data_IF_780266808137
#
_entry.id   IF_780266808137
#
_cell.length_a   1.000
_cell.length_b   1.000
_cell.length_c   1.000
_cell.angle_alpha   90.00
_cell.angle_beta   90.00
_cell.angle_gamma   90.00
#
_symmetry.space_group_name_H-M   'P 1'
#
loop_
_entity.id
_entity.type
_entity.pdbx_description
1 polymer ?
#
# COMPACT_ATOMS: atom_id res chain seq x y z
N UNK A 1 23.31 4.15 -9.13
CA UNK A 1 22.43 4.35 -8.66
C UNK A 1 21.39 3.14 -8.68
N UNK A 2 21.10 2.67 -7.18
CA UNK A 2 20.19 1.43 -7.29
C UNK A 2 18.83 1.63 -7.33
N UNK A 3 18.41 1.46 -7.71
CA UNK A 3 17.13 1.42 -8.20
C UNK A 3 16.26 1.10 -7.62
N UNK A 4 14.67 1.61 -7.28
CA UNK A 4 13.96 1.90 -6.08
C UNK A 4 13.18 0.00 -7.00
N UNK A 5 13.12 -0.95 -5.98
CA UNK A 5 12.26 -1.97 -6.10
C UNK A 5 11.43 -1.14 -5.83
N UNK A 6 9.94 -1.21 -5.95
CA UNK A 6 8.06 -0.74 -5.95
C UNK A 6 8.58 0.43 -5.23
N UNK A 7 8.06 1.39 -6.93
CA UNK A 7 8.93 2.94 -6.14
C UNK A 7 8.48 3.67 -5.96
N UNK A 8 7.94 4.25 -4.66
CA UNK A 8 7.50 5.32 -4.45
C UNK A 8 8.38 6.60 -4.47
N UNK A 9 7.40 7.20 -5.34
CA UNK A 9 8.08 7.94 -6.27
C UNK A 9 8.12 9.52 -5.57
N UNK A 10 9.23 9.99 -4.98
CA UNK A 10 9.33 11.59 -4.84
C UNK A 10 9.10 12.88 -5.89
N UNK A 11 9.03 13.74 -5.80
CA UNK A 11 8.91 14.84 -7.08
C UNK A 11 9.77 15.33 -7.15
N UNK A 12 10.86 15.00 -8.22
CA UNK A 12 11.82 15.79 -8.61
C UNK A 12 11.20 15.81 -9.78
N UNK A 13 10.87 17.34 -10.29
CA UNK A 13 9.93 17.77 -11.93
C UNK A 13 11.93 18.04 -12.25
N UNK A 14 11.92 16.90 -13.21
CA UNK A 14 13.31 17.13 -14.69
C UNK A 14 12.37 18.06 -15.15
N UNK A 15 13.45 19.47 -15.19
CA UNK A 15 13.55 20.46 -16.44
C UNK A 15 13.96 19.75 -17.72
N UNK A 16 13.19 19.80 -18.86
CA UNK A 16 13.79 19.33 -20.19
C UNK A 16 14.71 20.59 -20.67
N UNK A 17 16.68 20.35 -20.74
CA UNK A 17 17.12 21.39 -21.32
C UNK A 17 17.80 20.95 -22.18
N UNK A 18 17.44 21.79 -23.72
CA UNK A 18 18.15 21.89 -24.64
C UNK A 18 19.06 22.82 -24.32
N UNK A 19 19.99 22.33 -25.14
CA UNK A 19 21.50 22.93 -26.34
C UNK A 19 21.83 24.78 -25.71
N UNK A 20 23.15 24.72 -25.57
CA UNK A 20 24.06 25.40 -26.01
C UNK A 20 24.08 27.15 -25.93
N UNK A 21 25.06 27.46 -25.70
CA UNK A 21 25.13 28.60 -25.38
C UNK A 21 25.96 29.16 -24.31
N UNK A 22 27.59 29.38 -24.41
CA UNK A 22 28.50 30.42 -24.12
C UNK A 22 28.34 31.04 -23.03
N UNK A 23 29.47 31.39 -22.08
CA UNK A 23 30.32 31.98 -21.03
C UNK A 23 29.77 33.71 -21.05
N UNK A 24 29.36 34.28 -20.09
CA UNK A 24 30.31 35.36 -19.36
C UNK A 24 29.57 35.60 -18.04
N UNK A 25 30.52 36.01 -16.59
CA UNK A 25 30.60 36.10 -15.44
C UNK A 25 29.13 37.72 -15.58
N UNK A 26 28.43 37.63 -14.41
CA UNK A 26 28.24 38.69 -13.25
C UNK A 26 27.37 38.25 -12.05
N UNK A 27 28.23 38.41 -10.84
CA UNK A 27 28.04 39.00 -9.75
C UNK A 27 26.86 38.57 -9.27
N UNK A 28 27.05 37.80 -8.17
CA UNK A 28 26.20 37.60 -6.78
C UNK A 28 25.42 39.12 -6.12
N UNK A 29 24.34 39.02 -6.02
CA UNK A 29 23.15 40.07 -4.95
C UNK A 29 22.95 39.08 -4.26
N UNK A 30 23.31 39.47 -2.92
CA UNK A 30 22.39 38.68 -1.65
C UNK A 30 21.18 38.79 -1.54
N UNK A 31 20.04 38.63 -2.07
CA UNK A 31 18.29 38.58 -1.35
C UNK A 31 18.16 37.93 0.18
N UNK A 32 18.38 38.74 1.44
CA UNK A 32 18.16 38.51 2.91
C UNK A 32 16.25 38.11 2.39
N UNK A 33 15.91 36.75 2.39
CA UNK A 33 14.67 36.58 1.95
C UNK A 33 13.61 36.02 3.75
N UNK A 34 12.72 36.32 3.14
CA UNK A 34 11.80 36.19 5.21
C UNK A 34 11.38 34.86 4.78
N UNK A 35 11.36 34.36 6.32
CA UNK A 35 11.07 33.01 6.75
C UNK A 35 9.19 33.23 6.82
N UNK A 36 8.58 32.73 5.91
CA UNK A 36 7.29 32.68 6.33
C UNK A 36 7.10 31.11 6.99
N UNK A 37 6.81 31.18 8.22
CA UNK A 37 5.96 30.14 8.38
C UNK A 37 4.25 29.38 8.09
N UNK A 38 4.20 28.56 7.79
CA UNK A 38 3.00 28.15 7.19
C UNK A 38 2.21 27.97 8.63
N UNK A 39 1.29 28.83 8.19
CA UNK A 39 -0.12 28.76 9.17
C UNK A 39 -0.66 27.71 8.94
N UNK A 40 -0.75 26.59 9.91
CA UNK A 40 -2.20 25.73 9.48
C UNK A 40 -3.09 26.13 9.63
N UNK A 41 -4.04 26.15 8.42
CA UNK A 41 -5.69 26.15 8.33
C UNK A 41 -6.09 24.50 8.27
N UNK A 42 -6.50 24.53 9.27
CA UNK A 42 -7.76 23.37 9.42
C UNK A 42 -8.50 23.74 8.60
N UNK A 43 -8.64 23.33 7.23
CA UNK A 43 -9.71 23.13 6.25
C UNK A 43 -10.44 22.42 6.67
N UNK A 44 -12.17 22.62 6.94
CA UNK A 44 -13.20 21.91 6.98
C UNK A 44 -13.33 20.54 5.64
N UNK A 45 -13.08 19.54 5.18
CA UNK A 45 -12.91 18.72 4.62
C UNK A 45 -14.80 18.37 3.70
N UNK A 46 -15.40 18.76 2.94
CA UNK A 46 -16.51 18.80 2.86
C UNK A 46 -16.90 17.47 1.83
N UNK A 47 -16.76 16.58 2.29
CA UNK A 47 -17.37 15.50 1.07
C UNK A 47 -18.68 16.24 0.01
N UNK A 48 -18.93 16.17 -0.93
CA UNK A 48 -20.05 16.43 -1.49
C UNK A 48 -20.13 14.96 -2.22
N UNK A 49 -21.16 14.19 -1.51
CA UNK A 49 -22.04 12.91 -2.11
C UNK A 49 -23.43 13.10 -2.97
N UNK A 50 -23.45 13.95 -3.99
CA UNK A 50 -24.16 13.93 -4.62
C UNK A 50 -25.56 13.51 -3.69
N UNK A 51 -26.41 14.22 -3.62
CA UNK A 51 -27.73 13.85 -3.12
C UNK A 51 -28.90 13.44 -4.01
N UNK A 52 -29.07 12.40 -4.11
CA UNK A 52 -30.35 11.74 -4.90
C UNK A 52 -30.79 11.77 -3.57
N UNK A 53 -31.92 12.86 -3.49
CA UNK A 53 -33.06 12.80 -1.93
C UNK A 53 -34.17 12.21 -2.33
N UNK A 54 -34.34 11.17 -1.91
CA UNK A 54 -35.85 10.60 -1.67
C UNK A 54 -35.86 10.16 -0.74
N UNK A 55 -36.55 11.85 0.33
CA UNK A 55 -37.17 11.45 1.49
C UNK A 55 -38.42 10.16 1.75
N UNK A 56 -37.95 9.12 2.12
CA UNK A 56 -39.02 8.06 2.71
C UNK A 56 -39.17 8.34 4.28
N UNK A 57 -40.32 9.18 4.66
CA UNK A 57 -40.92 9.25 5.95
C UNK A 57 -41.56 7.86 5.98
N UNK A 58 -40.97 7.00 7.00
CA UNK A 58 -41.23 5.74 7.35
C UNK A 58 -40.91 5.13 8.45
N UNK A 59 -41.53 5.55 10.13
CA UNK A 59 -41.29 4.87 10.82
C UNK A 59 -41.08 3.53 10.98
N UNK A 60 -40.39 2.69 10.47
CA UNK A 60 -40.31 1.63 10.86
C UNK A 60 -39.10 0.82 11.87
N UNK A 61 -39.45 0.41 12.87
CA UNK A 61 -38.60 -0.28 13.82
C UNK A 61 -37.13 -0.38 13.32
N UNK A 62 -36.42 0.11 13.90
CA UNK A 62 -34.83 -0.92 14.38
C UNK A 62 -34.53 -1.94 12.98
N UNK A 63 -34.33 -1.71 11.88
CA UNK A 63 -33.28 -2.94 11.20
C UNK A 63 -31.90 -2.65 11.19
N UNK A 64 -31.60 -3.70 12.03
CA UNK A 64 -29.73 -3.30 12.47
C UNK A 64 -29.08 -4.12 11.08
N UNK A 65 -29.97 -4.92 10.59
CA UNK A 65 -29.53 -5.03 9.12
C UNK A 65 -30.28 -5.04 8.09
N UNK A 66 -29.56 -4.54 7.04
CA UNK A 66 -30.46 -4.33 5.68
C UNK A 66 -29.83 -5.58 4.64
N UNK A 67 -30.74 -5.98 3.69
CA UNK A 67 -30.37 -6.85 2.33
C UNK A 67 -29.98 -5.98 1.22
N UNK A 68 -29.04 -6.82 0.41
CA UNK A 68 -29.20 -6.08 -0.98
C UNK A 68 -28.92 -6.97 -1.67
N UNK A 69 -30.00 -6.82 -2.93
CA UNK A 69 -30.19 -8.39 -4.20
C UNK A 69 -30.45 -7.33 -5.67
N UNK A 70 -29.87 -7.72 -6.57
CA UNK A 70 -30.25 -7.50 -7.87
C UNK A 70 -31.80 -7.84 -8.20
N UNK A 71 -32.48 -8.59 -7.43
CA UNK A 71 -34.03 -8.64 -7.70
C UNK A 71 -34.62 -8.50 -6.52
N UNK A 72 -34.23 -7.63 -5.74
CA UNK A 72 -34.73 -6.64 -4.55
C UNK A 72 -36.01 -5.87 -4.98
N UNK A 73 -37.33 -5.95 -4.19
CA UNK A 73 -38.34 -5.03 -4.03
C UNK A 73 -38.39 -4.21 -3.31
N UNK A 74 -38.79 -2.32 -3.92
CA UNK A 74 -38.29 -1.38 -2.84
C UNK A 74 -39.55 -2.01 -1.72
N UNK A 75 -40.66 -2.50 -1.84
CA UNK A 75 -41.55 -2.79 -0.60
C UNK A 75 -41.00 -4.08 0.37
N UNK A 76 -40.16 -4.84 0.13
CA UNK A 76 -39.48 -6.03 0.50
C UNK A 76 -39.26 -5.40 1.95
N UNK A 77 -39.62 -6.55 2.63
CA UNK A 77 -39.31 -6.83 4.45
C UNK A 77 -38.07 -6.48 4.86
N UNK A 78 -37.28 -6.50 4.13
CA UNK A 78 -35.81 -6.65 4.41
C UNK A 78 -35.52 -7.54 5.37
N UNK A 79 -35.61 -8.76 5.03
CA UNK A 79 -35.23 -9.41 6.54
C UNK A 79 -34.28 -10.76 6.44
N UNK A 80 -34.33 -10.89 4.57
CA UNK A 80 -33.19 -11.96 4.14
C UNK A 80 -33.16 -11.58 2.63
N UNK A 81 -32.43 -12.09 1.76
CA UNK A 81 -32.34 -11.82 0.22
C UNK A 81 -33.19 -12.30 -0.67
N UNK A 82 -34.22 -13.23 0.13
CA UNK A 82 -35.69 -13.30 -0.66
C UNK A 82 -36.42 -11.68 -0.40
N UNK A 83 -36.54 -11.10 0.43
CA UNK A 83 -37.16 -10.48 1.04
C UNK A 83 -36.19 -8.78 1.09
N UNK A 84 -34.99 -8.81 -0.34
CA UNK A 84 -34.61 -7.40 -0.01
C UNK A 84 -34.75 -6.27 -0.29
N UNK A 85 -34.63 -5.47 0.54
CA UNK A 85 -34.87 -4.23 0.08
C UNK A 85 -34.08 -2.91 -1.70
N UNK A 86 -32.92 -3.18 -1.43
CA UNK A 86 -32.16 -2.43 -1.74
C UNK A 86 -31.79 -3.40 -2.69
N UNK A 87 -31.53 -2.64 -4.43
CA UNK A 87 -30.83 -3.68 -5.23
C UNK A 87 -29.47 -2.80 -5.74
N UNK A 88 -28.84 -2.46 -5.10
CA UNK A 88 -27.28 -1.79 -4.93
C UNK A 88 -26.72 -1.30 -3.46
N UNK A 89 -25.35 -1.81 -3.19
CA UNK A 89 -24.50 -1.98 -2.31
C UNK A 89 -25.12 -0.64 -1.59
N UNK A 90 -23.98 0.66 -2.45
CA UNK A 90 -24.14 2.11 -2.46
C UNK A 90 -25.57 2.49 -1.08
N UNK A 91 -26.55 2.05 -1.98
CA UNK A 91 -27.95 2.60 -1.45
C UNK A 91 -28.23 2.48 -0.06
N UNK A 92 -28.07 0.81 -0.18
CA UNK A 92 -27.94 0.38 1.67
C UNK A 92 -26.95 0.73 2.40
N UNK A 93 -25.49 0.74 2.17
CA UNK A 93 -24.99 2.29 3.00
C UNK A 93 -25.27 3.14 3.63
N UNK A 94 -25.84 3.66 2.09
CA UNK A 94 -26.41 4.82 2.51
C UNK A 94 -27.60 5.19 3.70
N UNK A 95 -28.32 4.22 3.28
CA UNK A 95 -29.69 4.02 4.16
C UNK A 95 -28.98 3.04 5.58
N UNK A 96 -27.91 2.43 5.93
CA UNK A 96 -27.64 1.47 7.19
C UNK A 96 -27.28 2.83 8.25
N UNK A 97 -27.67 2.53 9.58
CA UNK A 97 -27.25 3.60 10.88
C UNK A 97 -25.39 2.89 11.04
N UNK A 98 -24.57 4.09 11.98
CA UNK A 98 -23.82 3.58 12.13
C UNK A 98 -23.74 2.53 13.02
N UNK A 99 -23.05 1.53 12.76
CA UNK A 99 -22.96 0.43 13.59
C UNK A 99 -24.37 -1.17 12.98
N UNK A 100 -24.64 -0.51 11.45
CA UNK A 100 -25.51 -1.33 11.26
C UNK A 100 -24.75 -2.63 9.93
N UNK A 101 -25.34 -3.22 9.87
CA UNK A 101 -25.05 -4.78 9.03
C UNK A 101 -25.50 -4.33 7.62
N UNK A 102 -25.17 -4.43 7.08
CA UNK A 102 -26.00 -4.56 5.24
C UNK A 102 -24.87 -5.94 4.67
N UNK A 103 -25.84 -6.96 4.52
CA UNK A 103 -26.08 -8.28 4.10
C UNK A 103 -25.96 -7.80 2.35
N UNK A 104 -25.02 -8.43 1.62
CA UNK A 104 -25.43 -8.49 0.10
C UNK A 104 -25.37 -9.53 -0.45
N UNK A 105 -26.11 -10.35 -0.90
CA UNK A 105 -26.60 -11.23 -1.32
C UNK A 105 -26.37 -11.65 -2.84
N UNK A 106 -25.75 -13.33 -3.33
CA UNK A 106 -25.37 -13.69 -4.11
C UNK A 106 -25.49 -13.14 -5.60
N UNK A 107 -24.43 -12.47 -6.23
CA UNK A 107 -24.32 -11.27 -7.44
C UNK A 107 -23.36 -10.78 -8.12
N UNK A 108 -23.30 -10.04 -9.42
CA UNK A 108 -22.50 -9.48 -9.40
C UNK A 108 -22.92 -8.12 -9.08
N UNK A 109 -22.46 -7.07 -8.68
CA UNK A 109 -22.81 -5.30 -8.56
C UNK A 109 -21.87 -4.95 -9.32
N UNK A 110 -21.98 -4.16 -10.57
CA UNK A 110 -21.57 -3.46 -11.00
C UNK A 110 -21.39 -1.89 -10.40
N UNK A 111 -20.24 -1.69 -9.46
CA UNK A 111 -20.41 0.08 -8.82
C UNK A 111 -19.67 0.09 -8.03
N UNK A 112 -18.64 1.38 -8.16
CA UNK A 112 -17.76 1.77 -6.44
C UNK A 112 -18.52 1.94 -5.24
N UNK A 113 -18.03 1.47 -4.48
CA UNK A 113 -18.86 1.21 -3.12
C UNK A 113 -18.49 2.57 -2.28
N UNK A 114 -18.54 2.99 -2.01
CA UNK A 114 -18.15 4.54 -0.87
C UNK A 114 -18.77 4.05 0.32
N UNK A 115 -17.79 3.76 2.35
CA UNK A 115 -18.09 3.37 2.83
C UNK A 115 -17.98 4.56 3.89
N UNK A 116 -18.69 5.66 4.14
CA UNK A 116 -18.14 6.82 5.13
C UNK A 116 -18.82 6.97 6.52
N UNK A 117 -18.88 5.44 6.34
CA UNK A 117 -19.37 5.55 8.60
C UNK A 117 -19.18 4.10 8.53
N UNK A 118 -19.27 3.59 10.12
CA UNK A 118 -18.95 2.21 10.54
C UNK A 118 -20.22 1.94 10.29
N UNK A 119 -20.02 0.34 9.30
CA UNK A 119 -20.65 -0.27 9.34
C UNK A 119 -19.90 -1.51 8.87
N UNK A 120 -21.12 -2.59 9.48
CA UNK A 120 -20.29 -4.25 8.71
C UNK A 120 -21.21 -4.68 7.19
N UNK A 121 -20.41 -4.67 5.97
CA UNK A 121 -20.43 -5.40 5.05
C UNK A 121 -20.70 -6.13 4.77
N UNK A 122 -20.77 -7.72 4.64
CA UNK A 122 -21.09 -9.05 4.54
C UNK A 122 -21.32 -9.55 3.30
N UNK A 123 -20.54 -10.30 2.49
CA UNK A 123 -21.01 -10.72 0.91
C UNK A 123 -20.90 -11.82 1.27
N UNK A 124 -22.21 -12.26 1.02
CA UNK A 124 -22.82 -13.77 0.26
C UNK A 124 -22.64 -14.13 -0.78
N UNK A 125 -21.16 -14.83 -1.56
CA UNK A 125 -20.87 -15.03 -2.64
C UNK A 125 -21.17 -13.29 -3.48
N UNK A 126 -20.99 -12.79 -2.90
CA UNK A 126 -21.36 -11.12 -3.97
C UNK A 126 -20.00 -10.68 -4.31
N UNK A 127 -20.06 -10.36 -5.84
CA UNK A 127 -19.19 -9.76 -6.15
C UNK A 127 -19.66 -8.13 -6.82
N UNK A 128 -18.09 -7.39 -6.35
CA UNK A 128 -18.38 -6.34 -6.87
C UNK A 128 -17.44 -6.05 -7.91
N UNK A 129 -17.49 -5.84 -8.99
CA UNK A 129 -17.35 -5.46 -10.33
C UNK A 129 -17.08 -4.09 -10.76
N UNK A 130 -15.90 -3.45 -11.14
CA UNK A 130 -15.74 -2.03 -11.48
C UNK A 130 -15.81 -2.12 -13.00
N UNK A 131 -15.79 -3.24 -13.19
CA UNK A 131 -16.06 -3.47 -15.22
C UNK A 131 -17.06 -2.32 -15.80
N UNK A 132 -16.20 -1.30 -16.35
CA UNK A 132 -16.85 -0.41 -17.03
C UNK A 132 -18.19 0.70 -16.29
N UNK A 133 -17.63 0.61 -14.82
CA UNK A 133 -18.43 1.79 -13.63
C UNK A 133 -17.15 2.90 -13.85
N UNK A 134 -17.73 4.10 -13.81
CA UNK A 134 -16.77 5.36 -13.72
C UNK A 134 -16.84 6.38 -12.39
N UNK A 135 -15.58 5.67 -11.48
CA UNK A 135 -15.63 6.41 -10.04
C UNK A 135 -16.30 7.70 -10.21
N UNK A 136 -16.53 7.87 -9.25
CA UNK A 136 -17.76 9.30 -8.53
C UNK A 136 -17.32 9.70 -7.57
N UNK A 137 -16.32 8.98 -6.89
CA UNK A 137 -16.09 9.21 -5.21
C UNK A 137 -14.78 10.49 -5.70
N UNK A 138 -15.27 11.76 -5.10
CA UNK A 138 -13.79 12.75 -5.31
C UNK A 138 -13.61 12.91 -3.77
N UNK A 139 -12.35 13.32 -4.09
CA UNK A 139 -11.50 14.14 -2.57
C UNK A 139 -10.80 15.56 -2.80
N UNK A 140 -11.19 16.75 -2.41
CA UNK A 140 -10.27 17.83 -2.51
C UNK A 140 -8.88 18.26 -1.84
N UNK A 141 -7.97 18.24 -1.99
CA UNK A 141 -7.03 18.45 -1.10
C UNK A 141 -6.03 19.60 -1.12
N UNK A 142 -5.88 20.22 -0.11
CA UNK A 142 -5.32 21.45 -0.24
C UNK A 142 -4.16 21.19 -0.79
N UNK A 143 -4.33 22.90 -1.98
CA UNK A 143 -3.20 22.81 -3.29
C UNK A 143 -3.19 22.46 -4.54
N UNK A 144 -4.35 20.86 -4.22
CA UNK A 144 -4.03 20.08 -5.06
C UNK A 144 -5.39 19.77 -5.98
N UNK A 145 -6.48 20.63 -5.54
CA UNK A 145 -7.91 20.66 -6.15
C UNK A 145 -8.83 19.39 -5.75
N UNK A 146 -9.59 19.38 -6.57
CA UNK A 146 -10.33 17.96 -6.22
C UNK A 146 -9.71 16.78 -7.53
N UNK A 147 -9.72 15.37 -6.68
CA UNK A 147 -9.36 14.79 -7.67
C UNK A 147 -10.33 13.48 -7.45
N UNK A 148 -10.12 12.56 -8.36
CA UNK A 148 -11.36 11.13 -8.08
C UNK A 148 -10.40 9.98 -7.87
N UNK A 149 -11.06 9.54 -7.36
CA UNK A 149 -10.41 8.15 -6.53
C UNK A 149 -10.85 6.78 -7.11
N UNK A 150 -10.17 6.12 -7.68
CA UNK A 150 -9.97 4.84 -8.61
C UNK A 150 -9.74 3.94 -7.73
N UNK A 151 -10.66 3.06 -7.11
CA UNK A 151 -10.79 2.02 -6.30
C UNK A 151 -12.44 1.54 -6.26
N UNK A 152 -13.11 0.42 -6.25
CA UNK A 152 -13.85 -0.46 -6.21
C UNK A 152 -14.66 -0.43 -5.05
N UNK A 153 -14.19 -0.14 -3.84
CA UNK A 153 -14.53 0.09 -2.65
C UNK A 153 -13.50 0.70 -1.91
N UNK A 154 -13.84 1.81 -1.61
CA UNK A 154 -13.64 3.15 -0.75
C UNK A 154 -14.18 3.44 1.01
N UNK A 155 -13.20 3.76 2.13
CA UNK A 155 -13.51 3.15 2.90
C UNK A 155 -12.81 4.43 3.57
N UNK A 156 -13.55 5.50 4.45
CA UNK A 156 -13.26 7.04 4.91
C UNK A 156 -14.07 6.87 6.20
N UNK A 157 -14.36 6.06 6.63
CA UNK A 157 -14.46 6.00 8.33
C UNK A 157 -13.70 4.73 9.26
N UNK A 158 -13.77 5.06 10.14
CA UNK A 158 -13.34 4.03 11.43
C UNK A 158 -14.45 2.75 11.42
N UNK A 159 -13.88 2.13 12.05
CA UNK A 159 -15.30 0.76 12.26
C UNK A 159 -15.73 0.25 11.61
N UNK A 160 -15.09 0.17 10.22
CA UNK A 160 -15.46 -0.39 9.08
C UNK A 160 -15.30 -2.21 9.07
N UNK A 161 -16.31 -2.69 8.83
CA UNK A 161 -16.26 -4.17 8.75
C UNK A 161 -16.12 -4.66 7.50
N UNK A 162 -15.24 -5.41 6.64
CA UNK A 162 -15.67 -5.87 5.29
C UNK A 162 -15.18 -7.01 5.27
N UNK A 163 -16.26 -8.09 4.51
CA UNK A 163 -16.33 -9.85 4.29
C UNK A 163 -16.55 -10.38 3.70
N UNK A 164 -16.05 -11.02 2.95
CA UNK A 164 -16.97 -12.61 2.10
C UNK A 164 -17.42 -12.11 0.56
N UNK A 165 -16.48 -11.28 0.29
CA UNK A 165 -16.94 -10.55 -1.25
C UNK A 165 -15.82 -11.21 -2.35
N UNK A 166 -16.05 -11.21 -3.54
CA UNK A 166 -15.01 -10.85 -4.86
C UNK A 166 -14.67 -9.63 -4.94
N UNK A 167 -13.95 -8.65 -5.02
CA UNK A 167 -13.73 -7.59 -5.44
C UNK A 167 -12.80 -7.47 -6.68
N UNK A 168 -13.46 -6.47 -7.64
CA UNK A 168 -12.64 -6.97 -8.84
C UNK A 168 -12.47 -6.39 -10.48
N UNK A 169 -11.57 -5.70 -11.21
CA UNK A 169 -12.02 -4.95 -12.36
C UNK A 169 -11.89 -3.60 -11.54
N UNK A 170 -11.31 -3.19 -11.09
CA UNK A 170 -11.04 -1.79 -10.63
C UNK A 170 -10.09 -1.68 -11.16
N UNK A 171 -10.18 0.53 -11.75
CA UNK A 171 -9.42 0.93 -12.39
C UNK A 171 -8.03 1.15 -12.14
N UNK A 172 -8.64 1.45 -10.67
CA UNK A 172 -6.87 1.86 -9.73
C UNK A 172 -7.11 0.29 -8.22
N UNK A 173 -6.90 0.67 -7.15
CA UNK A 173 -7.08 -0.25 -6.04
C UNK A 173 -8.15 -0.61 -6.24
N UNK A 174 -8.54 -2.08 -5.83
CA UNK A 174 -9.62 -2.62 -5.53
C UNK A 174 -10.28 -2.84 -4.17
N UNK A 175 -9.39 -2.16 -3.01
CA UNK A 175 -10.04 -1.49 -1.65
C UNK A 175 -9.05 -0.51 -1.13
N UNK A 176 -9.41 0.68 -1.11
CA UNK A 176 -9.00 2.07 -0.60
C UNK A 176 -9.44 2.22 0.80
N UNK A 177 -8.32 2.37 1.75
CA UNK A 177 -8.57 2.66 2.94
C UNK A 177 -7.74 4.41 3.12
N UNK A 178 -8.81 5.22 3.19
CA UNK A 178 -7.75 6.49 3.27
C UNK A 178 -7.89 7.52 4.13
N UNK A 179 -7.45 7.82 5.21
CA UNK A 179 -7.55 9.23 6.31
C UNK A 179 -7.86 10.25 5.88
N UNK A 180 -7.77 10.96 4.80
CA UNK A 180 -7.34 11.88 4.44
C UNK A 180 -7.44 13.39 5.14
N UNK A 181 -6.35 13.53 6.07
CA UNK A 181 -5.93 14.42 7.27
C UNK A 181 -6.75 13.59 8.69
N UNK A 182 -7.48 12.80 8.89
CA UNK A 182 -7.77 12.16 10.41
C UNK A 182 -7.36 10.66 10.03
N UNK A 183 -6.86 9.63 11.17
CA UNK A 183 -6.75 8.53 11.52
C UNK A 183 -7.57 7.89 11.32
N UNK A 184 -7.96 6.54 10.80
CA UNK A 184 -9.01 5.54 10.67
C UNK A 184 -8.83 4.51 11.40
N UNK A 185 -9.41 4.44 12.56
CA UNK A 185 -9.16 3.11 13.33
C UNK A 185 -10.26 1.96 12.94
N UNK A 186 -9.61 0.40 13.53
CA UNK A 186 -10.54 -0.37 13.90
C UNK A 186 -11.65 -1.34 12.22
N UNK A 187 -10.94 -0.97 10.84
CA UNK A 187 -11.32 -1.35 9.85
C UNK A 187 -10.48 -2.69 10.03
N UNK A 188 -11.27 -3.63 9.58
CA UNK A 188 -11.27 -5.25 9.00
C UNK A 188 -11.70 -5.48 8.25
N UNK A 189 -10.71 -6.26 6.87
CA UNK A 189 -11.16 -6.37 5.86
C UNK A 189 -10.67 -8.03 6.13
N UNK A 190 -11.56 -8.97 5.39
CA UNK A 190 -11.31 -10.46 5.95
C UNK A 190 -12.35 -11.29 4.78
N UNK A 191 -11.86 -12.46 4.98
CA UNK A 191 -12.69 -13.59 3.75
C UNK A 191 -13.53 -13.37 2.91
N UNK A 192 -11.88 -12.40 2.03
CA UNK A 192 -12.26 -11.68 0.66
C UNK A 192 -11.23 -11.94 -0.38
N UNK A 193 -11.80 -12.01 -1.71
CA UNK A 193 -11.15 -11.98 -2.71
C UNK A 193 -11.03 -10.80 -3.42
N UNK A 194 -9.92 -10.45 -3.80
CA UNK A 194 -9.60 -9.11 -4.28
C UNK A 194 -8.80 -9.71 -5.06
N UNK A 195 -9.17 -9.34 -6.71
CA UNK A 195 -8.55 -9.75 -7.68
C UNK A 195 -8.61 -8.99 -8.97
N UNK A 196 -7.48 -9.27 -10.10
CA UNK A 196 -7.85 -8.75 -11.20
C UNK A 196 -8.03 -6.99 -11.23
N UNK A 197 -7.73 -6.21 -10.29
CA UNK A 197 -7.40 -4.98 -9.92
C UNK A 197 -6.68 -4.51 -10.70
N UNK A 198 -6.37 -3.44 -11.22
CA UNK A 198 -5.60 -2.46 -12.06
C UNK A 198 -4.67 -3.30 -12.61
N UNK A 199 -4.65 -3.84 -14.20
CA UNK A 199 -4.00 -4.12 -14.59
C UNK A 199 -1.82 -3.02 -15.23
N UNK A 200 -1.99 -2.41 -14.21
CA UNK A 200 -0.98 -1.39 -14.30
C UNK A 200 -0.79 -0.59 -15.38
N UNK A 201 -1.67 0.18 -15.50
CA UNK A 201 -1.93 1.03 -16.18
C UNK A 201 -2.92 2.54 -15.48
N UNK A 202 -1.41 3.58 -14.84
CA UNK A 202 -2.16 4.49 -14.31
C UNK A 202 -3.02 4.97 -15.01
N UNK A 203 -3.91 5.96 -13.89
CA UNK A 203 -5.12 6.46 -13.93
C UNK A 203 -4.77 8.43 -14.05
N UNK A 204 -5.16 8.71 -14.90
CA UNK A 204 -5.15 10.13 -15.07
C UNK A 204 -5.73 10.93 -14.11
N UNK A 205 -5.10 12.33 -13.79
CA UNK A 205 -5.66 12.99 -12.27
C UNK A 205 -6.18 12.23 -11.55
N UNK A 206 -5.52 11.62 -10.68
CA UNK A 206 -5.42 10.80 -9.40
C UNK A 206 -4.59 11.79 -8.45
N UNK A 207 -5.10 11.38 -7.00
CA UNK A 207 -4.34 11.84 -5.73
C UNK A 207 -3.18 11.71 -5.72
N UNK A 208 -2.21 12.13 -4.84
CA UNK A 208 -0.51 11.52 -5.24
C UNK A 208 -0.73 10.36 -4.34
N UNK A 209 -1.59 10.09 -3.51
CA UNK A 209 -1.35 8.80 -2.52
C UNK A 209 -2.16 7.84 -3.19
N UNK A 210 -2.60 7.69 -4.57
CA UNK A 210 -3.24 6.93 -5.81
C UNK A 210 -1.98 6.78 -6.29
N UNK A 211 -1.66 5.66 -7.55
CA UNK A 211 -1.16 5.81 -8.70
C UNK A 211 -1.39 6.62 -9.47
N UNK A 212 -0.13 7.62 -9.96
CA UNK A 212 0.23 8.24 -10.67
C UNK A 212 0.84 7.42 -11.86
N UNK A 213 0.27 7.75 -13.10
CA UNK A 213 1.30 7.30 -14.70
C UNK A 213 2.73 7.82 -14.42
N UNK A 214 3.28 7.37 -14.35
CA UNK A 214 4.84 7.74 -14.40
C UNK A 214 5.88 7.08 -15.17
N UNK A 215 5.65 7.73 -16.41
CA UNK A 215 6.26 6.45 -17.59
C UNK A 215 5.35 5.57 -18.01
N UNK A 216 6.57 4.67 -18.38
CA UNK A 216 6.64 3.58 -18.98
C UNK A 216 6.17 1.93 -17.66
N UNK A 217 6.66 2.64 -16.60
CA UNK A 217 7.12 1.57 -15.63
C UNK A 217 5.57 1.87 -14.86
N UNK A 218 4.81 0.60 -14.14
CA UNK A 218 3.97 0.87 -13.31
C UNK A 218 4.30 1.00 -11.95
N UNK A 219 3.83 2.52 -11.20
CA UNK A 219 4.31 2.76 -9.71
C UNK A 219 3.59 1.70 -8.87
N UNK A 220 3.05 2.09 -7.80
CA UNK A 220 2.49 1.31 -6.44
C UNK A 220 1.03 1.69 -7.58
N UNK A 221 0.67 1.33 -7.84
CA UNK A 221 -0.86 1.62 -8.51
C UNK A 221 -1.58 0.00 -8.65
N UNK A 222 -2.73 -0.07 -8.19
CA UNK A 222 -3.80 -1.03 -8.21
C UNK A 222 -3.26 -2.19 -7.57
N UNK A 223 -3.00 -2.06 -6.08
CA UNK A 223 -3.13 -2.59 -5.53
C UNK A 223 -4.61 -3.45 -4.74
N UNK A 224 -4.38 -4.88 -4.66
CA UNK A 224 -5.58 -5.30 -4.05
C UNK A 224 -6.06 -4.22 -2.83
N UNK A 225 -5.01 -4.19 -1.59
CA UNK A 225 -5.46 -3.36 -0.48
C UNK A 225 -4.58 -2.35 -0.32
N UNK A 226 -4.76 -1.30 -0.34
CA UNK A 226 -4.30 0.01 0.28
C UNK A 226 -4.81 0.41 1.53
N UNK A 227 -4.16 0.68 2.67
CA UNK A 227 -4.28 1.69 3.39
C UNK A 227 -3.19 2.84 3.92
N UNK A 228 -4.01 3.60 4.15
CA UNK A 228 -2.99 5.37 3.99
C UNK A 228 -3.79 5.97 5.56
N UNK A 229 -2.74 6.52 5.91
CA UNK A 229 -3.63 6.92 7.33
C UNK A 229 -4.16 6.29 8.32
N UNK A 230 -4.11 5.25 8.50
CA UNK A 230 -5.04 4.09 8.99
C UNK A 230 -4.21 3.55 10.01
N UNK A 231 -4.81 3.54 11.61
CA UNK A 231 -4.33 2.57 12.63
C UNK A 231 -5.16 1.09 13.34
N UNK A 232 -4.52 0.63 14.12
CA UNK A 232 -4.89 -0.62 15.09
C UNK A 232 -6.04 -1.25 13.75
N UNK A 233 -5.89 -1.61 12.90
CA UNK A 233 -6.94 -2.13 11.79
C UNK A 233 -6.33 -4.06 11.30
N UNK A 234 -6.85 -4.33 10.48
CA UNK A 234 -6.37 -5.83 10.30
C UNK A 234 -7.00 -6.04 8.78
N UNK A 235 -6.27 -6.67 7.80
CA UNK A 235 -6.04 -7.31 6.90
C UNK A 235 -6.11 -8.87 7.31
N UNK A 236 -6.82 -9.80 6.94
CA UNK A 236 -7.22 -11.45 7.33
C UNK A 236 -7.89 -12.33 6.71
N UNK A 237 -7.03 -13.36 6.54
CA UNK A 237 -7.64 -14.54 5.41
C UNK A 237 -8.17 -14.64 4.18
N UNK A 238 -7.75 -12.88 3.18
CA UNK A 238 -7.85 -12.98 2.10
C UNK A 238 -7.25 -13.75 1.34
N UNK A 239 -7.67 -13.81 0.10
CA UNK A 239 -7.39 -14.16 -1.35
C UNK A 239 -6.76 -12.40 -1.44
N UNK A 240 -5.93 -12.38 -2.42
CA UNK A 240 -5.27 -10.83 -3.05
C UNK A 240 -4.74 -11.28 -4.20
N UNK A 241 -4.69 -11.57 -5.46
CA UNK A 241 -4.03 -11.89 -6.80
C UNK A 241 -4.42 -11.61 -7.63
N UNK A 242 -3.47 -11.12 -8.73
CA UNK A 242 -3.62 -11.10 -10.03
C UNK A 242 -3.82 -9.33 -10.27
N UNK A 243 -3.77 -8.69 -8.79
CA UNK A 243 -3.64 -6.63 -8.95
C UNK A 243 -2.37 -6.64 -9.48
N UNK A 244 -1.96 -5.89 -9.90
CA UNK A 244 -0.74 -5.12 -10.52
C UNK A 244 0.37 -5.43 -8.99
N UNK A 245 -0.49 -4.71 -7.86
CA UNK A 245 0.54 -5.06 -6.11
C UNK A 245 -0.61 -5.79 -5.46
N UNK A 246 -0.08 -6.05 -4.36
CA UNK A 246 -1.18 -7.28 -3.32
C UNK A 246 -1.12 -6.15 -1.97
N UNK A 247 -0.63 -5.72 -1.00
CA UNK A 247 -1.01 -4.96 0.00
C UNK A 247 -0.59 -3.75 0.13
N UNK A 248 -0.50 -2.66 0.41
CA UNK A 248 0.14 -1.45 0.21
C UNK A 248 -0.07 -0.45 1.86
N UNK A 249 1.00 -0.78 3.10
CA UNK A 249 0.43 0.15 4.00
C UNK A 249 1.70 1.55 3.64
N UNK A 250 0.91 2.51 3.42
CA UNK A 250 1.48 3.93 3.39
C UNK A 250 1.34 5.53 4.06
N UNK A 251 1.84 6.25 4.11
CA UNK A 251 1.48 7.32 5.52
C UNK A 251 1.45 8.89 4.40
N UNK A 252 0.65 8.13 3.48
CA UNK A 252 0.39 9.67 2.67
C UNK A 252 -0.07 10.62 2.36
N UNK A 253 -1.54 9.97 3.84
CA UNK A 253 -2.55 10.71 4.42
C UNK A 253 -2.54 10.91 5.86
N UNK A 254 -1.46 10.26 6.33
CA UNK A 254 -0.95 10.51 7.65
C UNK A 254 -0.55 9.11 7.78
N UNK A 255 0.03 8.80 9.51
CA UNK A 255 0.58 7.29 10.27
C UNK A 255 -0.22 6.26 10.11
N UNK A 256 0.41 5.22 9.12
CA UNK A 256 -0.27 3.79 9.42
C UNK A 256 0.44 2.96 10.27
N UNK A 257 0.03 2.68 11.42
CA UNK A 257 0.47 1.94 12.22
C UNK A 257 -0.51 0.57 13.04
N UNK A 258 0.27 -0.09 13.20
CA UNK A 258 -0.70 -1.39 14.08
C UNK A 258 -1.58 -2.18 13.46
N UNK A 259 -1.04 -2.34 12.04
CA UNK A 259 -1.88 -3.23 11.42
C UNK A 259 -1.42 -4.40 11.24
N UNK A 260 -2.48 -5.60 11.16
CA UNK A 260 -2.32 -6.98 11.28
C UNK A 260 -2.66 -7.53 10.07
N UNK A 261 -1.66 -7.59 9.12
CA UNK A 261 -2.14 -8.42 8.26
C UNK A 261 -1.55 -10.12 8.40
N UNK A 262 -2.56 -10.61 7.82
CA UNK A 262 -2.51 -12.20 8.89
C UNK A 262 -3.22 -13.40 8.04
N UNK A 263 -2.51 -14.34 7.79
CA UNK A 263 -3.34 -15.63 6.93
C UNK A 263 -3.48 -15.52 6.05
N UNK A 264 -3.00 -14.32 4.65
CA UNK A 264 -3.73 -14.20 3.42
C UNK A 264 -2.85 -14.71 2.43
N UNK A 265 -3.35 -15.07 1.31
CA UNK A 265 -2.71 -15.63 0.21
C UNK A 265 -2.25 -14.38 -0.82
N UNK A 266 -1.11 -13.66 -0.82
CA UNK A 266 -1.00 -12.84 -1.59
C UNK A 266 0.45 -13.20 -3.04
N UNK A 267 -0.58 -13.30 -4.10
CA UNK A 267 0.10 -14.21 -4.91
C UNK A 267 -0.26 -13.33 -6.27
N UNK A 268 0.74 -13.59 -7.31
CA UNK A 268 0.22 -13.64 -9.10
C UNK A 268 0.33 -12.13 -8.66
N UNK A 269 0.61 -11.02 -8.05
CA UNK A 269 0.18 -9.43 -8.53
C UNK A 269 1.56 -9.57 -9.14
N UNK A 270 1.18 -8.87 -10.58
CA UNK A 270 2.47 -9.53 -11.57
C UNK A 270 3.88 -8.35 -12.02
N UNK A 271 3.04 -6.84 -11.09
CA UNK A 271 3.82 -5.99 -11.50
C UNK A 271 4.66 -4.85 -10.33
N UNK A 272 3.89 -5.40 -9.25
CA UNK A 272 4.88 -4.83 -8.05
C UNK A 272 4.94 -6.00 -7.26
N UNK A 273 4.87 -5.27 -5.51
CA UNK A 273 5.17 -6.24 -4.71
C UNK A 273 3.82 -7.07 -3.77
N UNK A 274 4.32 -8.41 -2.80
CA UNK A 274 3.61 -8.62 -2.81
C UNK A 274 2.89 -7.83 -1.25
N UNK A 275 3.93 -7.32 -0.40
CA UNK A 275 3.24 -6.71 0.65
C UNK A 275 4.38 -5.78 1.01
N UNK A 276 3.90 -4.41 0.81
CA UNK A 276 4.72 -3.22 0.34
C UNK A 276 4.61 -1.93 1.72
N UNK A 277 5.20 -1.42 2.23
CA UNK A 277 5.56 -0.32 3.61
C UNK A 277 6.22 0.32 3.70
N UNK A 278 5.97 1.43 2.46
CA UNK A 278 6.99 2.20 2.62
C UNK A 278 6.64 3.47 3.30
N UNK A 279 7.62 4.46 3.50
CA UNK A 279 7.45 5.68 4.55
C UNK A 279 7.76 6.79 2.79
N UNK A 280 6.27 7.29 2.72
CA UNK A 280 6.26 8.14 1.75
C UNK A 280 6.29 9.44 2.46
N UNK A 281 5.81 9.93 3.47
CA UNK A 281 5.51 10.97 3.92
C UNK A 281 6.91 11.85 4.36
N UNK A 282 7.65 12.86 4.20
CA UNK A 282 8.60 13.16 4.32
C UNK A 282 9.04 13.99 5.73
N UNK A 283 8.12 14.29 6.38
CA UNK A 283 7.69 15.03 8.00
C UNK A 283 7.56 14.06 8.87
N UNK A 284 7.85 12.13 8.41
CA UNK A 284 8.12 11.26 9.38
C UNK A 284 8.97 11.66 10.27
N UNK A 285 10.27 12.05 9.95
CA UNK A 285 11.18 13.06 10.47
C UNK A 285 11.58 14.13 10.78
N UNK A 286 12.09 14.87 11.82
CA UNK A 286 12.52 15.92 11.69
C UNK A 286 13.71 16.36 11.57
N UNK A 287 14.40 17.25 11.04
CA UNK A 287 15.34 18.04 10.29
C UNK A 287 16.72 17.37 11.26
N UNK A 288 16.81 16.71 12.77
CA UNK A 288 17.69 15.59 12.97
C UNK A 288 17.51 14.17 12.97
N UNK A 289 16.53 13.91 12.27
CA UNK A 289 16.34 12.73 11.95
C UNK A 289 15.35 12.03 13.27
N UNK A 290 14.73 12.72 14.08
CA UNK A 290 13.96 11.96 15.30
C UNK A 290 12.19 11.82 14.49
N UNK A 291 12.28 10.72 14.67
CA UNK A 291 10.48 10.27 14.59
C UNK A 291 9.30 11.27 15.28
N UNK A 292 8.70 11.91 14.30
CA UNK A 292 7.27 12.53 14.50
C UNK A 292 6.02 11.39 14.39
N UNK A 293 5.93 10.33 14.92
CA UNK A 293 5.20 9.63 14.92
C UNK A 293 3.37 9.72 14.75
N UNK A 294 3.20 11.19 15.64
CA UNK A 294 1.96 11.44 15.35
C UNK A 294 1.94 12.54 13.83
N UNK A 295 2.75 12.17 13.23
CA UNK A 295 2.33 13.14 12.16
C UNK A 295 2.85 12.14 10.91
N UNK A 296 3.71 11.58 10.73
CA UNK A 296 3.99 10.46 9.36
C UNK A 296 4.63 9.39 10.04
N UNK A 297 4.98 8.35 8.90
CA UNK A 297 5.57 7.27 9.12
C UNK A 297 4.31 6.01 8.99
N UNK A 298 5.01 4.65 9.07
CA UNK A 298 4.62 3.26 8.45
C UNK A 298 5.36 2.56 9.51
N UNK A 299 4.66 2.29 11.11
CA UNK A 299 5.29 1.57 11.92
C UNK A 299 4.69 0.26 12.92
N UNK A 300 4.98 0.10 13.50
CA UNK A 300 4.40 -1.11 14.50
C UNK A 300 3.26 -1.85 13.79
N UNK A 301 3.38 -2.48 12.38
CA UNK A 301 2.77 -3.10 11.58
C UNK A 301 3.48 -4.93 11.91
N UNK A 302 2.34 -5.53 12.06
CA UNK A 302 2.74 -7.09 12.24
C UNK A 302 2.17 -8.06 10.52
N UNK A 303 2.97 -8.04 10.01
CA UNK A 303 2.74 -9.12 8.57
C UNK A 303 2.98 -10.63 8.78
N UNK A 304 1.82 -11.35 9.13
CA UNK A 304 1.88 -12.76 9.49
C UNK A 304 1.42 -13.68 9.10
N UNK A 305 2.08 -14.77 9.20
CA UNK A 305 1.36 -16.10 8.77
C UNK A 305 0.99 -16.41 7.10
N UNK A 306 1.27 -15.67 6.05
CA UNK A 306 0.87 -15.68 5.13
C UNK A 306 1.40 -16.33 3.98
N UNK A 307 0.89 -16.29 3.30
CA UNK A 307 1.90 -17.12 1.61
C UNK A 307 1.61 -16.22 0.50
N UNK A 308 2.95 -15.63 0.53
CA UNK A 308 3.31 -14.82 -0.52
C UNK A 308 4.27 -14.85 -1.58
N UNK A 309 3.67 -15.11 -2.88
CA UNK A 309 4.22 -15.90 -3.63
C UNK A 309 3.83 -15.18 -5.14
N UNK A 310 5.00 -15.82 -6.03
CA UNK A 310 4.97 -14.64 -7.47
C UNK A 310 4.82 -13.56 -7.91
N UNK A 311 4.83 -12.59 -6.80
CA UNK A 311 4.80 -11.06 -6.70
C UNK A 311 5.60 -10.60 -7.76
N UNK A 312 5.62 -9.42 -8.39
CA UNK A 312 6.67 -9.12 -9.02
C UNK A 312 7.95 -9.04 -10.24
N UNK A 313 6.59 -10.45 -10.60
CA UNK A 313 7.23 -11.38 -11.54
C UNK A 313 7.51 -10.98 -13.02
N UNK A 314 6.69 -9.32 -13.25
CA UNK A 314 6.23 -8.97 -14.90
C UNK A 314 7.13 -7.64 -14.53
N UNK A 315 7.58 -7.01 -13.49
CA UNK A 315 8.24 -6.10 -12.67
C UNK A 315 8.95 -5.86 -11.78
N UNK A 316 9.26 -5.01 -10.64
CA UNK A 316 10.10 -5.16 -10.05
C UNK A 316 9.74 -5.04 -8.24
N UNK A 317 9.07 -6.46 -7.78
CA UNK A 317 8.35 -6.67 -6.69
C UNK A 317 8.72 -7.77 -5.87
N UNK A 318 9.08 -7.11 -4.68
CA UNK A 318 9.47 -8.02 -3.24
C UNK A 318 8.85 -8.62 -2.98
N UNK A 319 8.54 -9.96 -2.41
CA UNK A 319 7.58 -10.34 -1.69
C UNK A 319 7.04 -10.07 -0.31
N UNK A 320 8.24 -9.18 0.88
CA UNK A 320 7.50 -7.70 1.27
C UNK A 320 8.71 -7.10 1.63
N UNK A 321 8.49 -5.80 1.01
CA UNK A 321 8.85 -4.49 1.22
C UNK A 321 9.27 -3.32 2.24
N UNK A 322 9.48 -2.94 2.62
CA UNK A 322 9.92 -1.78 3.43
C UNK A 322 10.63 -0.50 2.79
N UNK A 323 10.52 0.65 2.34
CA UNK A 323 10.94 1.34 1.60
C UNK A 323 10.97 2.81 2.21
N UNK A 324 11.91 3.73 1.82
CA UNK A 324 11.93 4.67 2.20
C UNK A 324 12.40 5.67 1.17
N UNK A 325 11.53 6.56 0.13
CA UNK A 325 11.81 7.59 -0.49
C UNK A 325 12.74 8.51 -0.90
N UNK A 326 12.47 9.11 0.14
CA UNK A 326 13.43 10.21 0.06
C UNK A 326 13.84 10.80 1.47
N UNK A 327 14.63 11.47 1.87
CA UNK A 327 14.88 12.14 3.12
C UNK A 327 13.51 12.72 4.27
N UNK A 328 13.57 12.25 5.02
CA UNK A 328 12.60 12.85 6.14
C UNK A 328 11.68 11.36 6.55
N UNK A 329 11.63 10.40 5.76
CA UNK A 329 10.62 9.37 5.50
C UNK A 329 10.81 8.53 6.47
N UNK A 330 9.71 7.78 6.86
CA UNK A 330 10.11 6.69 7.81
C UNK A 330 9.37 4.67 7.88
N UNK A 331 9.97 3.88 7.22
CA UNK A 331 9.11 2.55 7.33
C UNK A 331 10.39 1.89 9.11
N UNK A 332 8.98 1.87 10.58
CA UNK A 332 10.43 1.54 11.03
C UNK A 332 9.34 0.39 12.55
N UNK A 333 9.70 -0.39 13.20
CA UNK A 333 9.68 -1.05 14.47
C UNK A 333 8.81 -2.42 13.98
N UNK A 334 8.47 -2.45 12.32
CA UNK A 334 7.65 -3.42 12.05
C UNK A 334 7.81 -4.69 12.08
N UNK A 335 7.09 -6.04 11.88
CA UNK A 335 7.56 -7.41 12.05
C UNK A 335 7.15 -8.07 10.88
N UNK A 336 7.92 -9.15 10.25
CA UNK A 336 7.75 -9.93 9.52
C UNK A 336 7.40 -11.49 10.19
N UNK A 337 6.93 -12.00 10.09
CA UNK A 337 6.58 -13.39 11.07
C UNK A 337 6.10 -14.73 10.70
N UNK A 338 6.67 -15.66 10.57
CA UNK A 338 5.97 -17.50 9.98
C UNK A 338 5.51 -17.06 8.97
N UNK A 339 5.73 -16.30 7.89
CA UNK A 339 5.37 -16.66 6.36
C UNK A 339 6.14 -17.11 5.71
N UNK A 340 5.18 -17.63 4.56
CA UNK A 340 6.26 -18.76 3.70
C UNK A 340 6.41 -17.52 2.53
N UNK A 341 7.18 -17.25 1.64
CA UNK A 341 8.03 -16.21 0.84
C UNK A 341 8.54 -17.08 -0.11
N UNK A 342 8.08 -16.44 -1.27
CA UNK A 342 8.72 -17.41 -2.64
C UNK A 342 8.60 -16.71 -3.77
N UNK A 343 8.94 -16.94 -5.20
CA UNK A 343 8.88 -17.47 -6.50
C UNK A 343 8.71 -15.62 -6.83
N UNK A 344 9.14 -14.81 -5.71
CA UNK A 344 9.35 -13.07 -6.05
C UNK A 344 9.87 -12.48 -7.29
N UNK A 345 9.58 -11.60 -7.50
CA UNK A 345 10.23 -10.94 -8.62
C UNK A 345 11.90 -10.41 -8.00
N UNK A 346 11.91 -9.42 -7.13
CA UNK A 346 12.92 -9.37 -6.41
C UNK A 346 12.93 -10.45 -5.04
N UNK A 347 13.66 -9.62 -3.95
CA UNK A 347 14.08 -10.35 -2.79
C UNK A 347 13.00 -10.90 -1.76
N UNK A 348 12.98 -12.15 -1.74
CA UNK A 348 12.08 -12.48 -0.34
C UNK A 348 11.69 -11.34 0.71
N UNK A 349 12.19 -10.70 1.17
CA UNK A 349 11.91 -9.78 2.43
C UNK A 349 13.49 -8.64 1.47
N UNK A 350 12.41 -8.01 1.45
CA UNK A 350 13.81 -6.03 0.98
C UNK A 350 13.25 -4.90 1.76
N UNK A 351 14.43 -4.51 2.27
CA UNK A 351 14.70 -3.25 3.01
C UNK A 351 15.28 -1.89 1.85
N UNK A 352 14.86 -1.34 2.02
CA UNK A 352 15.64 0.16 1.04
C UNK A 352 15.76 1.39 1.71
N UNK A 353 16.78 1.98 2.37
CA UNK A 353 16.91 3.36 2.54
C UNK A 353 17.58 4.35 1.42
N UNK A 354 17.49 5.27 0.52
CA UNK A 354 18.10 5.49 -0.61
C UNK A 354 19.23 6.72 -0.54
N UNK A 355 18.70 7.32 0.63
CA UNK A 355 19.23 8.97 0.77
C UNK A 355 21.29 8.23 1.05
N UNK A 356 21.90 9.25 0.33
CA UNK A 356 23.55 8.95 -0.03
C UNK A 356 23.87 9.98 0.99
N UNK A 357 23.32 11.21 1.21
CA UNK A 357 23.87 12.76 1.37
C UNK A 357 23.81 12.46 3.00
N UNK A 358 24.92 13.08 3.11
CA UNK A 358 24.82 13.06 5.03
C UNK A 358 24.23 14.30 5.16
N UNK A 359 23.68 13.84 6.39
CA UNK A 359 22.49 15.09 7.22
C UNK A 359 21.47 14.73 6.60
N UNK A 360 21.06 13.76 5.57
CA UNK A 360 19.88 13.51 5.17
C UNK A 360 19.24 11.93 6.12
N UNK A 361 17.82 11.66 6.61
CA UNK A 361 17.59 10.90 7.52
C UNK A 361 16.51 10.28 6.68
N UNK A 362 16.50 9.07 6.47
CA UNK A 362 15.64 8.15 6.50
C UNK A 362 15.47 6.90 7.07
N UNK A 363 14.37 6.39 7.92
CA UNK A 363 14.66 5.61 8.94
C UNK A 363 13.25 4.23 8.75
N UNK A 364 14.68 3.46 8.66
CA UNK A 364 14.21 1.38 8.86
C UNK A 364 14.44 1.16 9.70
N UNK A 365 14.74 1.70 10.81
CA UNK A 365 15.34 0.87 12.19
C UNK A 365 14.35 0.20 12.65
N UNK A 366 14.98 -0.97 13.79
CA UNK A 366 13.58 -1.81 14.30
C UNK A 366 12.85 -2.61 13.27
N UNK A 367 12.82 -3.01 12.14
CA UNK A 367 12.56 -3.83 11.25
C UNK A 367 12.86 -5.37 11.91
N UNK A 368 11.57 -6.02 11.77
CA UNK A 368 12.26 -7.37 11.95
C UNK A 368 11.77 -8.46 11.14
N UNK A 369 12.34 -9.32 10.97
CA UNK A 369 12.01 -10.41 10.20
C UNK A 369 12.90 -12.19 10.67
N UNK A 370 11.82 -12.63 11.22
CA UNK A 370 11.76 -13.58 12.09
C UNK A 370 10.99 -15.02 11.61
N UNK A 371 11.44 -16.04 11.51
CA UNK A 371 10.92 -17.08 11.42
C UNK A 371 9.82 -17.85 10.36
N UNK A 372 10.61 -16.63 9.66
CA UNK A 372 9.51 -16.87 8.30
C UNK A 372 10.34 -18.29 7.05
N UNK A 373 9.61 -18.96 6.48
CA UNK A 373 10.05 -19.77 5.38
C UNK A 373 10.13 -18.91 4.02
N UNK A 374 11.52 -18.70 3.90
CA UNK A 374 11.70 -18.00 2.73
C UNK A 374 12.75 -19.28 1.72
N UNK A 375 11.90 -19.33 0.24
CA UNK A 375 11.79 -19.72 -0.82
C UNK A 375 12.85 -18.90 -1.78
N UNK A 376 13.13 -19.56 -3.03
CA UNK A 376 13.84 -18.65 -4.05
C UNK A 376 13.53 -17.64 -4.43
N UNK A 377 13.64 -16.50 -4.49
CA UNK A 377 13.26 -15.17 -4.85
C UNK A 377 14.50 -14.09 -5.23
N UNK A 378 13.82 -13.41 -6.25
CA UNK A 378 14.55 -12.45 -7.22
C UNK A 378 14.89 -13.16 -8.43
N UNK A 379 13.52 -13.25 -8.64
CA UNK A 379 13.85 -14.22 -9.95
C UNK A 379 13.72 -13.51 -11.74
N UNK A 380 13.44 -12.37 -11.49
CA UNK A 380 13.71 -10.99 -12.31
C UNK A 380 15.01 -10.83 -12.65
N UNK A 381 15.87 -10.73 -11.59
CA UNK A 381 17.33 -10.19 -11.43
C UNK A 381 17.00 -8.40 -11.42
N UNK A 382 15.97 -7.53 -10.75
CA UNK A 382 16.16 -6.46 -11.09
C UNK A 382 16.19 -5.91 -12.85
N UNK A 383 15.65 -6.05 -13.83
CA UNK A 383 15.62 -6.38 -14.91
C UNK A 383 15.52 -4.62 -16.08
N UNK A 384 14.73 -4.07 -14.86
CA UNK A 384 14.52 -2.65 -15.49
C UNK A 384 15.58 -1.73 -15.00
N UNK A 385 15.95 -2.05 -13.96
CA UNK A 385 17.27 -0.77 -13.39
C UNK A 385 18.26 -1.41 -13.94
N UNK A 386 18.65 -3.16 -13.79
CA UNK A 386 19.21 -3.76 -14.22
C UNK A 386 19.59 -4.48 -15.39
N UNK A 387 19.56 -3.74 -16.56
CA UNK A 387 19.47 -4.21 -18.03
C UNK A 387 20.82 -5.17 -17.98
N UNK A 388 20.61 -6.17 -18.73
CA UNK A 388 21.29 -7.33 -19.77
C UNK A 388 22.78 -6.43 -20.19
N UNK A 389 23.61 -6.56 -19.42
CA UNK A 389 24.96 -5.68 -19.53
C UNK A 389 25.30 -4.89 -19.01
N UNK A 390 24.18 -4.23 -17.99
CA UNK A 390 25.00 -2.64 -17.20
C UNK A 390 26.12 -3.26 -16.66
N UNK A 391 27.07 -2.30 -16.50
CA UNK A 391 28.32 -2.66 -15.56
C UNK A 391 28.06 -1.90 -14.33
N UNK A 392 26.83 -0.82 -13.58
CA UNK A 392 26.41 -0.46 -12.54
C UNK A 392 25.61 -0.87 -11.77
N UNK A 393 25.24 -2.44 -11.80
CA UNK A 393 24.34 -3.04 -10.84
C UNK A 393 25.45 -3.60 -9.97
N UNK A 394 24.31 -3.85 -8.65
CA UNK A 394 24.98 -4.58 -7.67
C UNK A 394 25.14 -5.97 -7.95
N UNK A 395 25.75 -7.12 -7.56
CA UNK A 395 25.64 -8.47 -7.98
C UNK A 395 24.48 -8.87 -6.89
N UNK A 396 24.08 -8.93 -6.37
CA UNK A 396 22.80 -8.94 -5.38
C UNK A 396 21.41 -8.60 -6.39
N UNK A 397 21.58 -7.20 -6.64
CA UNK A 397 20.31 -7.58 -7.94
C UNK A 397 20.22 -8.48 -8.81
N UNK A 398 20.66 -9.24 -9.00
CA UNK A 398 21.12 -9.64 -10.47
C UNK A 398 20.94 -11.21 -9.95
N UNK A 399 21.26 -11.54 -8.60
CA UNK A 399 21.04 -12.54 -8.46
C UNK A 399 19.68 -13.28 -7.18
N UNK A 400 19.76 -14.46 -7.30
CA UNK A 400 18.17 -14.65 -6.07
C UNK A 400 18.91 -14.48 -4.86
N UNK A 401 17.82 -14.14 -3.98
CA UNK A 401 18.16 -13.34 -2.68
C UNK A 401 17.01 -13.97 -1.55
N UNK A 402 17.66 -14.00 -0.54
CA UNK A 402 16.32 -14.27 0.79
C UNK A 402 15.82 -13.07 1.10
N UNK A 403 16.77 -12.44 1.78
CA UNK A 403 16.42 -11.58 2.55
C UNK A 403 17.70 -9.91 2.10
N UNK A 404 17.41 -8.96 1.92
CA UNK A 404 18.17 -7.68 1.62
C UNK A 404 18.04 -6.75 2.19
N UNK A 405 18.64 -5.68 3.01
CA UNK A 405 18.39 -4.77 3.58
C UNK A 405 19.93 -3.71 3.18
N UNK A 406 19.66 -2.98 2.62
CA UNK A 406 20.20 -2.10 1.91
C UNK A 406 20.00 -0.34 2.63
N UNK A 407 21.04 0.20 3.10
CA UNK A 407 21.15 1.78 3.21
C UNK A 407 22.06 2.55 2.37
N UNK A 408 21.78 3.44 2.03
CA UNK A 408 23.02 4.20 1.09
C UNK A 408 23.79 5.20 1.94
N UNK A 409 23.25 5.74 3.28
CA UNK A 409 24.31 6.57 4.25
C UNK A 409 23.41 6.63 5.70
N UNK A 410 22.51 6.58 5.98
CA UNK A 410 21.52 6.52 7.06
C UNK A 410 21.66 5.08 7.82
N UNK A 411 22.35 4.89 9.10
CA UNK A 411 22.55 3.34 10.23
C UNK A 411 20.60 3.00 9.87
N UNK A 412 21.14 1.63 9.84
CA UNK A 412 19.86 1.29 9.91
C UNK A 412 20.01 -0.29 11.09
N UNK A 413 19.29 0.12 11.78
CA UNK A 413 18.99 -1.65 12.38
C UNK A 413 18.36 -2.34 12.59
N UNK A 414 18.05 -3.76 12.57
CA UNK A 414 17.23 -4.68 12.39
C UNK A 414 17.36 -6.10 13.31
N UNK A 415 16.53 -6.78 13.14
CA UNK A 415 16.72 -8.19 13.41
C UNK A 415 16.13 -9.32 12.42
N UNK A 416 17.35 -10.25 12.26
CA UNK A 416 16.89 -11.13 11.15
C UNK A 416 17.35 -12.80 11.53
N UNK A 417 15.80 -13.35 12.01
CA UNK A 417 16.39 -14.33 12.76
C UNK A 417 15.54 -15.68 13.08
N UNK A 418 15.76 -16.94 12.91
CA UNK A 418 15.41 -17.85 13.16
C UNK A 418 14.51 -18.15 12.19
N UNK A 419 14.95 -17.40 10.66
CA UNK A 419 14.39 -18.34 9.59
C UNK A 419 14.74 -19.04 8.74
N UNK A 420 14.13 -19.92 7.64
CA UNK A 420 14.47 -21.10 7.14
C UNK A 420 14.74 -20.71 5.69
N UNK A 421 15.68 -20.13 4.96
CA UNK A 421 16.17 -19.33 3.63
C UNK A 421 16.61 -20.83 2.60
N UNK A 422 16.17 -21.08 1.54
CA UNK A 422 16.84 -21.90 0.71
C UNK A 422 16.27 -21.71 -0.73
N UNK A 423 17.24 -21.95 -1.50
CA UNK A 423 17.25 -21.85 -2.85
C UNK A 423 17.93 -20.58 -2.90
N UNK A 424 18.53 -20.00 -2.92
CA UNK A 424 18.74 -18.84 -3.43
C UNK A 424 20.60 -18.38 -3.95
N UNK A 425 20.65 -17.81 -4.54
CA UNK A 425 22.45 -17.64 -4.52
C UNK A 425 22.78 -16.78 -3.21
N UNK A 426 22.17 -16.13 -2.77
CA UNK A 426 22.54 -15.50 -0.84
C UNK A 426 21.23 -15.73 -0.17
N UNK A 427 21.78 -15.64 0.88
CA UNK A 427 20.82 -15.57 2.10
C UNK A 427 20.48 -14.76 2.61
N UNK A 428 21.19 -14.27 2.90
CA UNK A 428 20.77 -12.40 3.29
C UNK A 428 22.13 -11.44 2.99
N UNK A 429 21.62 -10.19 2.33
CA UNK A 429 22.36 -9.42 1.93
C UNK A 429 22.49 -8.11 2.69
N UNK A 430 23.60 -7.77 3.22
CA UNK A 430 23.39 -6.46 4.02
C UNK A 430 24.44 -5.16 3.52
N UNK A 431 24.00 -4.05 3.57
CA UNK A 431 25.16 -2.97 2.90
C UNK A 431 25.55 -2.56 4.12
N UNK A 432 26.80 -1.78 3.95
CA UNK A 432 27.78 -1.49 5.37
C UNK A 432 27.10 -0.51 5.80
N UNK A 433 26.28 0.22 6.42
CA UNK A 433 25.48 0.82 7.26
C UNK A 433 24.49 -0.12 8.00
N UNK A 434 23.89 -1.16 7.70
CA UNK A 434 23.29 -1.97 8.24
C UNK A 434 23.71 -2.89 9.96
N UNK A 435 23.23 -2.93 10.59
CA UNK A 435 23.73 -3.78 11.97
C UNK A 435 22.40 -4.36 12.26
N UNK A 436 22.42 -5.52 11.55
CA UNK A 436 21.89 -7.22 12.00
C UNK A 436 21.87 -7.85 13.21
N UNK A 437 20.91 -7.68 14.02
CA UNK A 437 21.43 -8.83 15.20
C UNK A 437 20.64 -10.09 14.86
N UNK A 438 20.58 -11.19 15.67
CA UNK A 438 20.54 -12.63 15.30
C UNK A 438 20.55 -13.66 13.58
N UNK A 439 21.47 -13.01 12.88
CA UNK A 439 22.00 -13.53 11.78
C UNK A 439 22.27 -15.43 12.19
N UNK A 440 23.06 -15.46 13.15
CA UNK A 440 23.56 -17.02 13.44
C UNK A 440 22.42 -17.91 13.66
N UNK A 441 21.04 -17.32 13.91
CA UNK A 441 19.86 -18.05 13.98
C UNK A 441 19.04 -18.84 13.13
N UNK A 442 19.82 -18.05 11.59
CA UNK A 442 18.79 -18.98 10.88
C UNK A 442 19.30 -19.85 10.66
N UNK A 443 18.57 -20.78 9.21
CA UNK A 443 18.96 -21.92 8.80
C UNK A 443 18.92 -21.76 7.21
N UNK A 444 20.06 -21.81 6.63
CA UNK A 444 20.21 -21.81 4.79
C UNK A 444 20.30 -23.66 4.26
N UNK A 445 19.46 -24.10 3.50
CA UNK A 445 19.65 -24.77 2.81
C UNK A 445 19.89 -24.63 0.98
N UNK A 446 20.85 -24.95 -0.01
CA UNK A 446 21.38 -24.79 -1.13
C UNK A 446 21.25 -23.50 -1.20
N UNK A 447 22.25 -22.70 -0.64
CA UNK A 447 22.45 -21.45 -0.57
C UNK A 447 23.63 -21.18 -0.87
N UNK A 448 24.19 -20.66 -1.80
CA UNK A 448 25.74 -19.99 -2.07
C UNK A 448 26.37 -19.11 -1.13
N UNK A 449 25.93 -18.61 -0.70
CA UNK A 449 26.41 -17.37 -0.12
C UNK A 449 25.19 -17.18 1.46
N UNK A 450 25.34 -17.75 2.33
CA UNK A 450 24.60 -17.84 3.73
C UNK A 450 24.06 -16.11 3.93
N UNK A 451 25.21 -15.36 4.26
CA UNK A 451 25.65 -14.17 4.55
C UNK A 451 26.23 -13.55 3.82
N UNK A 452 26.35 -12.32 3.74
CA UNK A 452 26.84 -11.16 2.43
C UNK A 452 27.11 -10.08 3.45
N UNK A 453 27.88 -9.24 3.70
CA UNK A 453 27.97 -8.31 4.86
C UNK A 453 28.92 -7.03 4.21
N UNK A 454 28.82 -5.95 4.27
CA UNK A 454 29.44 -5.31 4.58
C UNK A 454 30.05 -4.66 3.08
N UNK A 455 28.97 -4.40 2.15
CA UNK A 455 29.17 -4.16 0.80
C UNK A 455 28.68 -2.49 0.81
#
# INVERSE_FOLDING_TARGET
>A
MLAVACRSNPFLGRGHGSEGGDMTSKRIRTITGWVLAPLLVVGAVTAQAGAASAAATGQDGHHKILYVSRHAWPWGADRSCRSARFRTIQSAVNAARPGGTVVVCPGTYHEQVVISKPVSLEGRRATIDEAGVTPAFQVTLPGLGTKTIYAAVVMVSSGIRFSGFKVTHAQGEGILAAGLGRELTGISISHSAVVHNDLGFGVPDTPYFQCQAMGPEPGDCGEGVHFTGVADSKIKGNLIAFNAGGVLLSDDTGPTHGILVAGNVVTGNATDCGITVPGHNPNALDAKGKRQPSVAGVYDNVIRNNVVTNNGVKGEGAGVLFANASAGTASYDNLVQGNYIAGNGLSGVTMHAHTLMPGQFEDLSGNRVIGNIIGKNNLDGDALDCPPGSTTCSPQDLVTTGVLVFSGGTPVTTTIAFNHISSNAIGIWLSKAVTAAGLKTNTFRNVTTPISAGH
#
